data_IF_393466782167
#
_entry.id   IF_393466782167
#
_cell.length_a   1.000
_cell.length_b   1.000
_cell.length_c   1.000
_cell.angle_alpha   90.00
_cell.angle_beta   90.00
_cell.angle_gamma   90.00
#
_symmetry.space_group_name_H-M   'P 1'
#
loop_
_entity.id
_entity.type
_entity.pdbx_description
1 polymer ?
#
# COMPACT_ATOMS: atom_id res chain seq x y z
N UNK A 1 0.70 -26.10 5.72
CA UNK A 1 0.46 -24.75 6.54
C UNK A 1 1.63 -23.87 5.92
N UNK A 2 1.03 -23.11 6.01
CA UNK A 2 1.89 -21.26 5.77
C UNK A 2 1.34 -20.35 6.65
N UNK A 3 2.63 -20.04 7.20
CA UNK A 3 3.00 -18.84 8.38
C UNK A 3 3.12 -17.96 7.96
N UNK A 4 2.46 -17.01 7.83
CA UNK A 4 2.74 -15.20 7.65
C UNK A 4 3.07 -14.52 8.89
N UNK A 5 4.55 -14.01 8.85
CA UNK A 5 4.83 -12.73 9.83
C UNK A 5 4.66 -11.39 9.20
N UNK A 6 4.24 -10.51 10.30
CA UNK A 6 4.43 -9.32 9.94
C UNK A 6 4.47 -8.44 11.41
N UNK A 7 4.88 -7.24 11.16
CA UNK A 7 5.05 -6.58 12.68
C UNK A 7 3.50 -6.51 13.03
N UNK A 8 3.24 -5.92 13.29
CA UNK A 8 1.82 -6.04 13.47
C UNK A 8 0.34 -6.79 12.92
N UNK A 9 -0.50 -6.81 13.67
CA UNK A 9 -1.86 -7.50 13.21
C UNK A 9 -2.58 -6.61 12.50
N UNK A 10 -2.51 -5.41 12.67
CA UNK A 10 -3.31 -4.52 11.53
C UNK A 10 -2.75 -5.15 10.07
N UNK A 11 -1.27 -5.26 9.68
CA UNK A 11 -0.77 -5.53 8.70
C UNK A 11 -1.14 -6.64 8.09
N UNK A 12 -1.48 -7.85 8.48
CA UNK A 12 -2.64 -8.79 8.41
C UNK A 12 -3.58 -8.93 8.17
N UNK A 13 -4.50 -7.79 8.96
CA UNK A 13 -5.76 -7.67 8.44
C UNK A 13 -6.18 -7.11 7.55
N UNK A 14 -5.49 -5.74 7.47
CA UNK A 14 -6.02 -4.65 6.20
C UNK A 14 -4.99 -5.14 4.81
N UNK A 15 -3.75 -5.43 5.59
CA UNK A 15 -2.78 -5.35 3.85
C UNK A 15 -2.83 -7.34 3.56
N UNK A 16 -2.88 -7.47 4.31
CA UNK A 16 -3.16 -9.07 3.62
C UNK A 16 -4.29 -9.88 3.65
N UNK A 17 -5.53 -9.42 4.42
CA UNK A 17 -6.60 -9.98 4.76
C UNK A 17 -6.98 -10.77 3.66
N UNK A 18 -7.66 -10.23 2.61
CA UNK A 18 -7.85 -11.19 1.39
C UNK A 18 -7.08 -11.64 0.37
N UNK A 19 -5.77 -11.68 0.78
CA UNK A 19 -4.82 -12.80 0.32
C UNK A 19 -4.67 -13.93 0.66
N UNK A 20 -4.77 -13.65 2.39
CA UNK A 20 -4.92 -14.77 3.56
C UNK A 20 -6.22 -15.60 3.39
N UNK A 21 -7.16 -14.97 3.09
CA UNK A 21 -8.44 -16.09 2.32
C UNK A 21 -8.12 -16.21 1.40
N UNK A 22 -7.96 -15.93 0.30
CA UNK A 22 -7.52 -16.82 -0.83
C UNK A 22 -7.00 -17.64 -0.69
N UNK A 23 -5.79 -17.69 0.08
CA UNK A 23 -4.68 -18.96 0.44
C UNK A 23 -5.73 -19.83 0.69
N UNK A 24 -6.28 -19.62 2.21
CA UNK A 24 -7.55 -20.43 3.10
C UNK A 24 -8.37 -20.99 2.17
N UNK A 25 -8.93 -20.76 1.16
CA UNK A 25 -9.85 -20.87 0.24
C UNK A 25 -9.13 -22.09 -0.59
N UNK A 26 -7.94 -21.87 -1.04
CA UNK A 26 -7.41 -22.69 -2.05
C UNK A 26 -7.01 -24.20 -1.50
N UNK A 27 -7.05 -24.25 0.13
CA UNK A 27 -7.08 -25.55 0.71
C UNK A 27 -5.71 -25.52 1.78
N UNK A 28 -4.86 -24.14 1.68
CA UNK A 28 -3.73 -23.77 2.80
C UNK A 28 -4.13 -23.71 4.16
N UNK A 29 -3.77 -24.50 5.02
CA UNK A 29 -3.60 -23.84 6.75
C UNK A 29 -2.73 -22.77 6.73
N UNK A 30 -3.79 -21.42 7.03
CA UNK A 30 -2.94 -20.30 6.96
C UNK A 30 -2.68 -19.88 8.59
N UNK A 31 -2.00 -19.26 8.80
CA UNK A 31 -1.78 -18.51 10.27
C UNK A 31 -0.80 -17.35 10.35
N UNK A 32 -1.56 -16.12 10.89
CA UNK A 32 -0.71 -15.07 10.66
C UNK A 32 0.25 -14.82 12.28
N UNK A 33 1.07 -14.20 12.33
CA UNK A 33 2.33 -14.24 12.98
C UNK A 33 2.57 -13.04 12.86
N UNK A 34 2.73 -11.68 14.56
CA UNK A 34 2.64 -10.70 14.87
C UNK A 34 2.85 -9.88 15.99
N UNK A 35 3.42 -8.98 16.16
CA UNK A 35 2.96 -8.38 18.08
C UNK A 35 0.98 -8.49 17.64
N UNK A 36 1.32 -9.08 19.01
CA UNK A 36 -0.51 -9.17 19.09
C UNK A 36 -1.34 -7.64 19.07
N UNK A 37 -2.75 -6.97 18.83
CA UNK A 37 -3.15 -6.13 19.15
C UNK A 37 -5.10 -6.05 18.66
N UNK A 38 -5.56 -5.10 17.88
CA UNK A 38 -7.20 -5.21 18.57
C UNK A 38 -7.38 -5.95 17.02
N UNK A 39 -6.70 -5.86 16.05
CA UNK A 39 -6.98 -6.68 14.61
C UNK A 39 -7.15 -8.21 14.75
N UNK A 40 -6.71 -8.76 15.80
CA UNK A 40 -6.41 -10.24 16.27
C UNK A 40 -8.13 -10.67 15.46
N UNK A 41 -9.07 -10.37 16.59
CA UNK A 41 -10.25 -11.23 16.42
C UNK A 41 -10.68 -11.09 15.09
N UNK A 42 -11.12 -9.66 14.42
CA UNK A 42 -11.17 -9.98 12.88
C UNK A 42 -10.27 -11.07 12.36
N UNK A 43 -9.50 -11.36 12.39
CA UNK A 43 -9.10 -11.96 11.61
C UNK A 43 -8.85 -13.64 11.74
N UNK A 44 -9.57 -13.84 13.30
CA UNK A 44 -9.91 -15.01 13.35
C UNK A 44 -10.93 -15.41 12.77
N UNK A 45 -12.03 -13.87 13.03
CA UNK A 45 -13.56 -14.15 12.40
C UNK A 45 -13.86 -14.65 11.08
N UNK A 46 -12.07 -14.46 10.38
CA UNK A 46 -12.28 -14.92 8.98
C UNK A 46 -11.72 -16.13 8.60
N UNK A 47 -11.48 -16.92 9.55
CA UNK A 47 -10.71 -18.48 10.18
C UNK A 47 -9.29 -18.52 9.53
N UNK A 48 -8.81 -17.24 10.21
CA UNK A 48 -7.26 -17.15 9.59
C UNK A 48 -6.79 -17.33 11.26
N UNK A 49 -6.33 -17.96 11.51
CA UNK A 49 -5.31 -18.44 13.00
C UNK A 49 -4.20 -17.41 13.23
N UNK A 50 -4.26 -17.06 14.36
CA UNK A 50 -3.33 -15.90 14.50
C UNK A 50 -2.26 -16.45 15.89
N UNK A 51 -0.86 -16.07 15.94
CA UNK A 51 -0.04 -16.36 16.90
C UNK A 51 0.80 -15.23 17.78
N UNK A 52 0.72 -14.83 18.40
CA UNK A 52 1.70 -13.30 18.90
C UNK A 52 3.11 -13.71 19.25
N UNK A 53 3.84 -12.82 18.50
CA UNK A 53 5.39 -12.09 18.65
C UNK A 53 5.32 -11.67 19.54
N UNK A 54 5.70 -11.47 20.53
CA UNK A 54 5.60 -10.07 22.01
C UNK A 54 6.75 -9.10 21.28
N UNK A 55 7.94 -9.72 20.95
CA UNK A 55 9.08 -9.27 21.04
C UNK A 55 9.30 -8.05 19.90
N UNK A 56 8.14 -8.89 18.53
CA UNK A 56 8.43 -7.94 17.21
C UNK A 56 7.61 -6.29 17.13
N UNK A 57 8.43 -5.57 17.43
CA UNK A 57 7.89 -4.05 17.56
C UNK A 57 8.49 -3.45 16.14
N UNK A 58 7.86 -2.38 16.32
CA UNK A 58 8.41 -1.05 15.04
C UNK A 58 9.48 -0.61 15.30
N UNK A 59 10.19 -0.35 17.00
CA UNK A 59 11.08 -0.09 16.92
C UNK A 59 12.56 -0.35 16.48
N UNK A 60 13.64 0.14 16.12
CA UNK A 60 14.56 -0.64 15.91
C UNK A 60 15.76 -0.66 17.46
N UNK A 61 15.89 -1.63 18.08
CA UNK A 61 16.42 -2.17 19.17
C UNK A 61 16.86 -3.44 19.18
N UNK A 62 18.45 -3.32 18.78
CA UNK A 62 18.99 -4.46 18.68
C UNK A 62 18.77 -6.07 20.06
N UNK A 63 18.56 -5.60 21.05
CA UNK A 63 18.05 -6.42 22.36
C UNK A 63 16.72 -6.49 21.96
N UNK A 64 16.10 -6.08 21.86
CA UNK A 64 14.12 -6.80 21.40
C UNK A 64 14.53 -7.56 20.32
N UNK A 65 15.55 -7.11 19.07
CA UNK A 65 15.24 -7.68 17.68
C UNK A 65 15.99 -9.38 17.82
N UNK A 66 16.98 -9.21 18.76
CA UNK A 66 17.60 -10.56 19.05
C UNK A 66 16.35 -11.36 20.07
N UNK A 67 15.78 -10.79 20.59
CA UNK A 67 14.75 -11.73 21.51
C UNK A 67 13.27 -12.30 20.44
N UNK A 68 13.20 -11.35 19.51
CA UNK A 68 12.21 -11.35 18.55
C UNK A 68 13.14 -12.66 17.45
N UNK A 69 14.19 -12.67 16.94
CA UNK A 69 14.62 -13.54 16.48
C UNK A 69 14.44 -14.81 16.74
N UNK A 70 14.76 -15.47 18.40
CA UNK A 70 14.65 -16.27 18.83
C UNK A 70 13.16 -16.49 19.09
N UNK A 71 12.25 -16.23 19.89
CA UNK A 71 10.70 -16.04 19.40
C UNK A 71 10.61 -16.88 18.31
N UNK A 72 10.93 -15.78 17.38
CA UNK A 72 9.95 -16.53 15.83
C UNK A 72 11.27 -17.87 15.36
N UNK A 73 12.06 -18.00 15.76
CA UNK A 73 12.74 -18.94 15.55
C UNK A 73 12.18 -20.60 16.61
N UNK A 74 11.77 -20.18 17.52
CA UNK A 74 11.29 -21.62 18.56
C UNK A 74 10.00 -21.74 18.14
N UNK A 75 9.34 -20.66 17.25
CA UNK A 75 7.90 -20.65 16.93
C UNK A 75 8.19 -21.61 16.02
N UNK A 76 8.67 -21.59 14.72
CA UNK A 76 8.93 -21.89 13.59
C UNK A 76 9.54 -23.50 13.86
N UNK A 77 10.37 -23.77 15.03
CA UNK A 77 10.64 -25.30 15.15
C UNK A 77 9.44 -25.84 15.51
N UNK A 78 8.27 -25.16 16.79
CA UNK A 78 7.61 -25.54 17.27
C UNK A 78 6.05 -26.08 16.18
N UNK A 79 5.90 -25.44 15.32
CA UNK A 79 5.18 -25.54 13.96
C UNK A 79 4.80 -25.63 12.97
N UNK A 80 6.36 -26.13 12.87
CA UNK A 80 7.06 -26.60 11.94
C UNK A 80 6.04 -26.62 10.39
N UNK A 81 6.12 -25.25 9.97
CA UNK A 81 5.19 -24.47 8.52
C UNK A 81 6.39 -25.33 7.20
N UNK A 82 5.54 -25.62 6.62
CA UNK A 82 5.88 -25.74 5.15
C UNK A 82 6.56 -24.61 4.51
N UNK A 83 5.35 -23.84 4.88
CA UNK A 83 6.32 -21.99 4.34
C UNK A 83 6.24 -21.28 5.42
N UNK A 84 7.36 -20.03 5.43
CA UNK A 84 7.06 -19.27 6.22
C UNK A 84 7.31 -17.91 5.18
N UNK A 85 6.38 -17.22 5.27
CA UNK A 85 6.26 -15.97 4.74
C UNK A 85 6.38 -14.74 5.62
N UNK A 86 7.37 -13.74 5.09
CA UNK A 86 7.49 -12.79 6.00
C UNK A 86 7.01 -11.45 5.20
N UNK A 87 6.54 -10.41 5.41
CA UNK A 87 6.46 -8.99 5.18
C UNK A 87 6.74 -8.06 6.44
N UNK A 88 7.22 -7.22 5.24
CA UNK A 88 7.46 -5.62 5.71
C UNK A 88 9.28 -6.00 6.00
N UNK A 89 10.38 -5.00 6.18
CA UNK A 89 11.45 -5.16 6.45
C UNK A 89 12.04 -5.91 7.69
N UNK A 90 11.20 -5.44 8.74
CA UNK A 90 11.80 -5.72 10.17
C UNK A 90 11.48 -7.95 10.17
N UNK A 91 10.20 -7.81 9.94
CA UNK A 91 10.12 -9.60 10.14
C UNK A 91 11.01 -10.39 9.00
N UNK A 92 11.12 -9.86 8.10
CA UNK A 92 12.56 -9.80 6.94
C UNK A 92 13.69 -10.50 7.25
N UNK A 93 14.13 -9.26 7.89
CA UNK A 93 14.91 -9.09 7.88
C UNK A 93 15.80 -10.38 9.86
N UNK A 94 14.66 -10.57 10.49
CA UNK A 94 14.83 -11.53 11.55
C UNK A 94 14.44 -12.67 10.96
N UNK A 95 13.26 -13.00 10.68
CA UNK A 95 12.35 -13.59 10.21
C UNK A 95 13.12 -15.12 9.44
N UNK A 96 13.48 -14.06 8.21
CA UNK A 96 14.45 -15.67 6.97
C UNK A 96 15.08 -16.03 7.49
N UNK A 97 16.35 -15.01 8.20
CA UNK A 97 17.62 -16.32 8.66
C UNK A 97 16.73 -17.30 9.92
N UNK A 98 16.12 -16.71 10.65
CA UNK A 98 15.31 -18.01 12.18
C UNK A 98 14.71 -18.61 11.03
N UNK A 99 13.70 -18.83 9.95
CA UNK A 99 12.97 -19.89 9.15
C UNK A 99 13.91 -20.49 8.71
N UNK A 100 15.48 -20.28 7.88
CA UNK A 100 16.35 -21.27 7.38
C UNK A 100 17.23 -21.85 8.81
N UNK A 101 17.46 -21.42 10.25
CA UNK A 101 17.91 -21.90 10.57
C UNK A 101 16.63 -22.97 11.62
N UNK A 102 15.82 -22.60 11.41
CA UNK A 102 14.57 -23.66 11.67
C UNK A 102 14.67 -24.65 10.55
N UNK A 103 15.58 -24.76 9.53
CA UNK A 103 15.42 -25.84 8.42
C UNK A 103 13.35 -25.76 7.99
N UNK A 104 12.94 -24.70 7.78
CA UNK A 104 11.36 -24.47 7.10
C UNK A 104 11.88 -24.88 5.76
N UNK A 105 11.46 -25.62 4.70
CA UNK A 105 11.22 -26.04 3.87
C UNK A 105 10.98 -24.86 2.83
N UNK A 106 10.06 -23.84 2.95
CA UNK A 106 10.11 -23.33 2.25
C UNK A 106 10.36 -21.33 2.65
N UNK A 107 10.88 -20.76 2.35
CA UNK A 107 11.43 -19.25 2.74
C UNK A 107 10.77 -18.06 1.90
N UNK A 108 9.57 -17.53 2.20
CA UNK A 108 9.34 -16.33 0.95
C UNK A 108 9.53 -14.96 1.71
N UNK A 109 9.38 -14.03 1.13
CA UNK A 109 9.36 -12.87 1.55
C UNK A 109 9.12 -12.07 0.47
N UNK A 110 8.04 -10.87 0.85
CA UNK A 110 7.19 -9.52 0.36
C UNK A 110 8.09 -8.65 0.52
N UNK A 111 8.98 -8.15 -0.56
CA UNK A 111 9.10 -6.88 -0.74
C UNK A 111 7.99 -5.74 -1.22
N UNK A 112 7.35 -5.08 0.17
CA UNK A 112 5.96 -4.08 -0.04
C UNK A 112 6.83 -2.45 -0.44
N UNK A 113 8.16 -2.51 -0.55
CA UNK A 113 8.59 -1.38 -0.87
C UNK A 113 9.83 -1.31 0.10
N UNK A 114 11.10 -0.81 -0.83
CA UNK A 114 12.55 -1.18 0.04
C UNK A 114 12.33 -0.03 0.80
N UNK A 115 12.86 -0.16 1.94
CA UNK A 115 13.01 0.62 2.93
C UNK A 115 13.45 2.28 3.09
N UNK A 116 14.75 1.57 2.57
CA UNK A 116 16.08 2.78 2.24
C UNK A 116 15.64 3.37 0.60
N UNK A 117 15.35 4.81 0.23
CA UNK A 117 15.12 5.13 -0.88
C UNK A 117 16.71 6.36 -1.04
N UNK A 118 16.48 6.58 -2.55
CA UNK A 118 17.93 7.16 -2.74
C UNK A 118 18.08 8.60 -2.09
N UNK A 119 17.20 8.84 -1.67
CA UNK A 119 17.17 10.13 -0.81
C UNK A 119 17.26 10.20 0.62
N UNK A 120 17.55 8.89 0.83
CA UNK A 120 17.99 8.65 2.37
C UNK A 120 19.73 8.76 2.27
N UNK A 121 20.01 9.09 3.49
CA UNK A 121 21.57 9.40 4.12
C UNK A 121 22.16 7.59 3.61
N UNK A 122 23.54 8.55 3.00
CA UNK A 122 24.39 6.62 2.41
C UNK A 122 24.43 5.49 3.74
N UNK A 123 24.75 5.86 4.82
CA UNK A 123 24.65 5.45 6.24
C UNK A 123 23.03 4.31 6.28
N UNK A 124 22.30 5.00 6.22
CA UNK A 124 20.82 4.36 5.97
C UNK A 124 20.68 3.47 5.49
N UNK A 125 21.17 3.71 3.64
CA UNK A 125 20.93 3.14 2.46
C UNK A 125 21.91 2.09 2.69
N UNK A 126 23.32 2.31 3.22
CA UNK A 126 24.35 1.15 3.61
C UNK A 126 24.00 0.14 4.19
N UNK A 127 23.39 0.00 5.33
CA UNK A 127 22.89 -0.60 6.46
C UNK A 127 21.57 -1.22 6.23
N UNK A 128 20.64 -1.08 5.07
CA UNK A 128 19.47 -1.23 4.60
C UNK A 128 19.60 -2.14 3.87
N UNK A 129 20.79 -2.12 2.29
CA UNK A 129 21.31 -3.01 1.92
C UNK A 129 22.28 -4.50 2.54
N UNK A 130 23.16 -3.68 3.16
CA UNK A 130 23.07 -5.62 4.47
C UNK A 130 22.74 -6.31 4.85
N UNK A 131 21.36 -5.89 5.56
CA UNK A 131 20.20 -6.45 5.90
C UNK A 131 19.68 -7.09 5.11
N UNK A 132 19.02 -6.60 3.81
CA UNK A 132 18.42 -6.94 3.32
C UNK A 132 19.31 -8.31 2.05
N UNK A 133 20.25 -7.87 1.92
CA UNK A 133 21.58 -8.66 1.10
C UNK A 133 21.38 -9.83 1.90
N UNK A 134 22.04 -9.81 2.90
CA UNK A 134 22.23 -10.51 4.06
C UNK A 134 21.04 -11.54 4.36
N UNK A 135 19.70 -11.03 4.81
CA UNK A 135 18.02 -11.92 4.61
C UNK A 135 18.30 -12.67 3.51
N UNK A 136 18.30 -12.12 1.96
CA UNK A 136 17.69 -12.43 1.27
C UNK A 136 18.89 -14.17 1.24
N UNK A 137 19.82 -14.02 1.50
CA UNK A 137 20.62 -15.61 1.47
C UNK A 137 19.77 -16.47 1.74
N UNK A 138 19.42 -16.34 3.01
CA UNK A 138 18.05 -17.27 3.52
C UNK A 138 16.51 -17.29 2.89
N UNK A 139 16.27 -16.76 1.98
CA UNK A 139 15.19 -17.04 1.40
C UNK A 139 15.17 -17.83 -0.07
N UNK A 140 14.49 -18.72 -0.42
CA UNK A 140 14.16 -19.34 -1.48
C UNK A 140 13.50 -18.02 -2.78
N UNK A 141 12.50 -17.65 -2.23
CA UNK A 141 12.41 -16.38 -3.46
C UNK A 141 11.78 -15.27 -2.40
N UNK A 142 11.79 -14.33 -3.43
CA UNK A 142 11.58 -12.55 -2.51
C UNK A 142 10.33 -12.38 -4.01
N UNK A 143 9.24 -11.89 -3.06
CA UNK A 143 8.17 -11.38 -4.20
C UNK A 143 8.63 -9.77 -4.12
N UNK A 144 8.00 -9.44 -5.47
CA UNK A 144 8.73 -7.86 -5.44
C UNK A 144 7.28 -7.39 -5.93
N UNK A 145 7.27 -6.43 -5.05
CA UNK A 145 5.76 -5.44 -5.33
C UNK A 145 5.91 -4.47 -7.05
N UNK A 146 7.21 -4.13 -6.54
CA UNK A 146 8.29 -2.93 -7.31
C UNK A 146 8.85 -3.29 -8.35
N UNK A 147 8.47 -3.32 -9.63
CA UNK A 147 9.90 -3.21 -10.34
C UNK A 147 10.99 -2.80 -10.24
N UNK A 148 11.14 -1.48 -9.91
CA UNK A 148 12.28 -1.02 -9.87
C UNK A 148 12.82 -1.54 -8.24
N UNK A 149 12.53 -2.26 -7.47
CA UNK A 149 12.93 -2.68 -6.69
C UNK A 149 13.82 -3.79 -6.91
N UNK A 150 13.01 -4.57 -7.74
CA UNK A 150 13.58 -6.17 -8.46
C UNK A 150 15.41 -5.64 -9.18
N UNK A 151 15.19 -4.45 -10.06
CA UNK A 151 16.49 -3.93 -10.55
C UNK A 151 17.27 -3.29 -9.34
N UNK A 152 17.11 -3.06 -8.45
CA UNK A 152 18.03 -2.16 -7.18
C UNK A 152 18.30 -3.83 -6.05
N UNK A 153 17.44 -4.82 -5.88
CA UNK A 153 18.00 -6.07 -5.21
C UNK A 153 18.98 -6.93 -6.04
N UNK A 154 18.63 -6.87 -7.12
CA UNK A 154 19.86 -7.34 -8.19
C UNK A 154 20.94 -6.87 -8.26
N UNK A 155 21.20 -5.35 -8.06
CA UNK A 155 22.03 -4.26 -8.21
C UNK A 155 23.01 -5.12 -6.94
N UNK A 156 22.12 -5.43 -5.87
CA UNK A 156 22.66 -5.32 -4.18
C UNK A 156 23.40 -7.09 -4.31
N UNK A 157 23.25 -7.91 -5.43
CA UNK A 157 23.63 -9.14 -5.26
C UNK A 157 22.64 -10.40 -4.75
N UNK A 158 21.37 -9.83 -5.23
CA UNK A 158 20.65 -11.04 -4.64
C UNK A 158 20.21 -11.42 -6.48
N UNK A 159 20.15 -13.04 -6.26
CA UNK A 159 20.27 -13.64 -7.60
C UNK A 159 18.88 -13.57 -7.87
N UNK A 160 18.87 -12.99 -9.54
CA UNK A 160 17.39 -13.11 -10.17
C UNK A 160 16.65 -13.93 -10.05
N UNK A 161 17.20 -15.40 -10.26
CA UNK A 161 16.16 -16.56 -10.28
C UNK A 161 15.55 -16.65 -8.27
N UNK A 162 15.75 -16.05 -7.91
CA UNK A 162 15.41 -16.04 -6.36
C UNK A 162 13.81 -14.40 -6.29
N UNK A 163 14.15 -13.86 -7.56
CA UNK A 163 13.78 -12.41 -7.89
C UNK A 163 12.14 -12.94 -8.57
N UNK A 164 11.04 -12.55 -7.70
CA UNK A 164 9.42 -12.58 -8.30
C UNK A 164 9.44 -11.08 -8.41
N UNK A 165 8.70 -10.86 -9.86
CA UNK A 165 8.26 -9.65 -10.33
C UNK A 165 6.58 -9.80 -9.72
N UNK A 166 5.72 -10.05 -8.32
CA UNK A 166 4.84 -9.87 -8.23
C UNK A 166 3.89 -8.77 -8.29
N UNK A 167 3.98 -7.56 -8.61
CA UNK A 167 3.32 -6.53 -8.89
C UNK A 167 2.60 -6.30 -7.46
N UNK A 168 1.99 -5.31 -7.75
CA UNK A 168 0.38 -4.90 -6.26
C UNK A 168 -0.72 -4.90 -6.98
N UNK A 169 -2.00 -5.09 -6.32
CA UNK A 169 -3.59 -5.95 -6.56
C UNK A 169 -4.51 -4.88 -5.53
N UNK A 170 -5.40 -5.18 -6.36
CA UNK A 170 -6.88 -4.32 -5.32
C UNK A 170 -7.62 -5.50 -5.99
N UNK A 171 -8.88 -5.21 -5.29
CA UNK A 171 -10.11 -6.52 -5.44
C UNK A 171 -10.84 -5.23 -6.80
N UNK A 172 -10.86 -5.98 -7.74
CA UNK A 172 -11.06 -4.64 -8.68
C UNK A 172 -13.10 -4.82 -8.83
N UNK A 173 -13.34 -5.74 -8.48
CA UNK A 173 -15.39 -6.02 -8.19
C UNK A 173 -15.42 -4.66 -7.37
N UNK A 174 -15.02 -4.50 -5.99
CA UNK A 174 -14.93 -3.77 -5.41
C UNK A 174 -15.11 -2.36 -5.94
N UNK A 175 -14.31 -1.95 -7.14
CA UNK A 175 -13.81 -0.33 -7.07
C UNK A 175 -14.75 -0.49 -8.88
N UNK A 176 -15.73 -0.44 -8.92
CA UNK A 176 -16.39 -0.30 -10.08
C UNK A 176 -17.45 0.81 -9.95
N UNK A 177 -17.46 1.84 -10.65
CA UNK A 177 -17.97 2.78 -10.45
C UNK A 177 -19.61 2.88 -11.40
N UNK A 178 -19.86 1.88 -12.10
CA UNK A 178 -21.36 1.36 -12.05
C UNK A 178 -21.96 1.00 -11.18
N UNK A 179 -23.23 0.81 -12.02
CA UNK A 179 -24.70 0.58 -11.11
C UNK A 179 -24.79 1.19 -9.44
N UNK A 180 -24.91 0.71 -8.53
CA UNK A 180 -25.13 1.07 -7.27
C UNK A 180 -24.39 2.41 -6.98
N UNK A 181 -22.88 2.79 -7.51
CA UNK A 181 -21.95 3.65 -7.31
C UNK A 181 -22.18 5.41 -7.54
N UNK A 182 -23.46 4.72 -8.86
CA UNK A 182 -23.77 6.43 -9.35
C UNK A 182 -24.77 7.05 -8.44
N UNK A 183 -25.30 6.04 -7.79
CA UNK A 183 -26.49 6.27 -6.53
C UNK A 183 -25.81 7.22 -5.75
N UNK A 184 -24.86 6.33 -4.84
CA UNK A 184 -24.07 6.90 -3.76
C UNK A 184 -23.21 8.43 -4.41
N UNK A 185 -22.81 8.53 -5.56
CA UNK A 185 -22.16 9.69 -5.88
C UNK A 185 -23.33 10.94 -5.84
N UNK A 186 -24.52 10.73 -6.61
CA UNK A 186 -25.57 12.26 -6.18
C UNK A 186 -25.81 11.86 -4.93
N UNK A 187 -25.93 10.82 -3.94
CA UNK A 187 -26.06 11.00 -2.26
C UNK A 187 -25.03 11.82 -1.65
N UNK A 188 -23.91 11.58 -2.11
CA UNK A 188 -22.83 12.47 -1.35
C UNK A 188 -22.68 13.31 -1.59
N UNK A 189 -22.23 13.85 -3.37
CA UNK A 189 -22.82 15.29 -3.78
C UNK A 189 -23.96 16.35 -3.51
N UNK A 190 -24.97 15.72 -3.16
CA UNK A 190 -25.97 16.31 -2.62
C UNK A 190 -26.04 16.55 -0.85
N UNK A 191 -25.60 15.45 -0.32
CA UNK A 191 -25.34 15.92 1.27
C UNK A 191 -23.58 17.15 1.14
N UNK A 192 -23.14 17.61 0.49
CA UNK A 192 -21.94 18.21 0.68
C UNK A 192 -22.75 19.76 -0.42
N UNK A 193 -23.98 19.43 -0.76
CA UNK A 193 -24.35 20.72 -1.51
C UNK A 193 -23.67 21.27 -2.62
N UNK A 194 -22.92 20.01 -3.51
CA UNK A 194 -21.98 20.16 -4.61
C UNK A 194 -22.92 19.72 -5.77
N UNK A 195 -22.76 20.55 -6.85
CA UNK A 195 -23.79 20.52 -8.27
C UNK A 195 -22.45 19.57 -8.83
N UNK A 196 -23.37 19.00 -9.78
CA UNK A 196 -22.99 17.90 -11.00
C UNK A 196 -21.76 18.33 -11.96
N UNK A 197 -21.89 19.64 -11.93
CA UNK A 197 -20.79 20.97 -12.69
C UNK A 197 -19.51 21.12 -12.09
N UNK A 198 -19.63 20.88 -10.83
CA UNK A 198 -18.22 21.24 -9.49
C UNK A 198 -17.43 20.29 -9.42
N UNK A 199 -16.09 20.17 -10.01
CA UNK A 199 -15.54 19.42 -9.79
C UNK A 199 -15.37 18.95 -8.44
N UNK A 200 -15.25 17.75 -8.26
CA UNK A 200 -14.42 17.22 -6.56
C UNK A 200 -13.18 16.48 -7.05
N UNK A 201 -12.14 17.10 -6.21
CA UNK A 201 -10.84 16.38 -5.67
C UNK A 201 -10.77 15.18 -4.56
N UNK A 202 -10.38 14.16 -4.67
CA UNK A 202 -10.16 13.20 -4.10
C UNK A 202 -8.59 13.01 -3.30
N UNK A 203 -8.69 12.73 -1.91
CA UNK A 203 -7.85 12.15 -1.51
C UNK A 203 -7.63 11.42 -0.28
N UNK A 204 -7.00 10.14 -0.44
CA UNK A 204 -7.45 8.70 0.56
C UNK A 204 -6.12 8.62 1.18
N UNK A 205 -6.12 8.90 2.45
CA UNK A 205 -4.82 8.32 3.35
C UNK A 205 -4.63 8.71 4.98
N UNK A 206 -3.72 8.54 5.56
CA UNK A 206 -3.64 9.07 6.94
C UNK A 206 -2.99 10.68 6.64
N UNK A 207 -3.70 11.31 8.00
CA UNK A 207 -3.35 12.94 7.76
C UNK A 207 -1.66 12.94 8.21
N UNK A 208 -0.36 12.45 7.34
CA UNK A 208 0.63 12.47 7.87
C UNK A 208 1.21 13.17 6.97
N UNK A 209 2.63 14.13 7.71
CA UNK A 209 3.76 15.37 6.44
C UNK A 209 4.07 14.32 5.44
N UNK A 210 4.11 12.82 5.66
CA UNK A 210 5.42 11.69 4.60
C UNK A 210 3.61 12.08 3.50
N UNK A 211 2.89 12.20 3.55
CA UNK A 211 1.80 12.30 2.21
C UNK A 211 1.09 13.56 1.49
N UNK A 212 1.84 14.44 1.95
CA UNK A 212 1.83 15.57 1.17
C UNK A 212 0.58 16.43 1.43
N UNK A 213 0.01 16.27 2.22
CA UNK A 213 -0.80 16.85 2.53
C UNK A 213 -0.71 18.67 2.59
N UNK A 214 0.19 19.09 3.31
CA UNK A 214 0.92 20.29 3.05
C UNK A 214 0.85 21.02 1.66
N UNK A 215 1.32 20.44 0.92
CA UNK A 215 1.58 20.44 -0.18
C UNK A 215 0.03 20.92 -1.60
N UNK A 216 -0.97 19.59 -0.94
CA UNK A 216 -2.06 19.34 -1.32
C UNK A 216 -2.91 20.87 -0.63
N UNK A 217 -3.06 21.17 0.63
CA UNK A 217 -3.60 22.34 1.02
C UNK A 217 -3.35 23.41 0.46
N UNK A 218 -1.83 23.70 0.03
CA UNK A 218 -0.88 25.18 -0.43
C UNK A 218 -1.95 25.31 -2.07
N UNK A 219 -1.86 23.78 -2.47
CA UNK A 219 -2.37 24.24 -3.78
C UNK A 219 -3.58 24.32 -4.19
N UNK A 220 -4.72 23.45 -3.34
CA UNK A 220 -6.01 23.59 -3.17
C UNK A 220 -6.32 25.51 -2.86
N UNK A 221 -5.54 26.25 -1.45
CA UNK A 221 -5.69 27.35 -1.14
C UNK A 221 -5.34 28.29 -2.27
N UNK A 222 -4.00 27.96 -3.30
CA UNK A 222 -4.05 28.85 -3.88
C UNK A 222 -4.94 28.85 -5.45
N UNK A 223 -5.46 27.32 -5.83
CA UNK A 223 -6.15 27.38 -6.73
C UNK A 223 -7.87 28.14 -6.46
N UNK A 224 -8.28 28.18 -5.20
CA UNK A 224 -9.42 28.85 -4.48
C UNK A 224 -9.36 30.63 -4.50
N UNK A 225 -8.24 30.72 -4.36
CA UNK A 225 -7.83 32.32 -4.45
C UNK A 225 -7.77 32.63 -5.54
N UNK A 226 -7.61 32.31 -6.53
CA UNK A 226 -7.17 31.94 -8.63
C UNK A 226 -9.16 32.42 -8.94
N UNK A 227 -10.26 31.95 -8.24
CA UNK A 227 -11.68 31.89 -8.22
C UNK A 227 -11.72 30.20 -8.69
N UNK A 228 -11.25 29.23 -8.50
CA UNK A 228 -11.59 27.87 -9.35
C UNK A 228 -12.48 27.70 -8.33
N UNK A 229 -13.43 26.75 -8.93
CA UNK A 229 -14.66 26.48 -7.84
C UNK A 229 -14.72 24.66 -8.57
N UNK A 230 -14.57 24.09 -7.30
CA UNK A 230 -13.64 22.88 -6.78
C UNK A 230 -13.97 22.79 -5.83
N UNK A 231 -14.08 21.20 -5.32
CA UNK A 231 -14.21 20.51 -3.64
C UNK A 231 -12.87 19.97 -3.93
N UNK A 232 -12.20 19.98 -2.38
CA UNK A 232 -11.16 19.12 -2.13
C UNK A 232 -11.80 18.58 -1.03
N UNK A 233 -11.94 17.16 -0.84
CA UNK A 233 -12.35 16.06 0.23
C UNK A 233 -11.02 14.87 0.27
N UNK A 234 -10.85 14.70 1.79
CA UNK A 234 -9.96 14.19 2.35
C UNK A 234 -10.32 13.20 3.19
N UNK A 235 -9.99 11.98 2.82
CA UNK A 235 -10.46 10.94 3.56
C UNK A 235 -9.53 9.87 3.90
N UNK A 236 -9.15 10.31 5.25
CA UNK A 236 -8.88 9.40 6.55
C UNK A 236 -8.50 9.91 7.80
N UNK A 237 -8.12 8.69 8.39
CA UNK A 237 -7.56 9.39 10.13
C UNK A 237 -6.66 10.42 10.01
N UNK A 238 -7.06 11.32 11.09
CA UNK A 238 -5.88 11.81 11.62
C UNK A 238 -5.07 11.35 12.56
N UNK A 239 -3.85 12.12 12.25
CA UNK A 239 -2.87 11.00 13.58
C UNK A 239 -2.37 12.32 14.28
N UNK A 240 -3.30 12.69 15.01
CA UNK A 240 -3.09 13.95 16.08
C UNK A 240 -2.13 13.11 17.37
N UNK A 241 -0.81 13.77 17.69
CA UNK A 241 -0.18 13.19 18.87
C UNK A 241 1.22 12.17 18.05
N UNK A 242 1.18 11.84 17.01
CA UNK A 242 2.16 11.22 16.43
C UNK A 242 3.46 12.08 15.79
N UNK A 243 4.53 12.39 15.86
CA UNK A 243 5.73 12.62 15.55
C UNK A 243 5.29 13.42 13.73
N UNK A 244 4.73 12.74 12.76
CA UNK A 244 4.77 13.37 11.71
C UNK A 244 3.24 13.40 11.59
N UNK A 245 2.24 13.48 11.98
CA UNK A 245 1.02 13.70 11.88
C UNK A 245 0.60 15.13 11.53
N UNK A 246 -0.45 15.81 11.16
CA UNK A 246 -0.23 17.38 11.11
C UNK A 246 -1.35 17.74 12.30
N UNK A 247 -1.00 19.12 12.81
CA UNK A 247 -0.74 19.45 13.96
C UNK A 247 -3.05 20.04 13.73
N UNK A 248 -3.12 20.22 14.57
CA UNK A 248 -4.79 20.80 15.12
C UNK A 248 -4.77 21.97 13.93
N UNK A 249 -3.99 23.22 14.57
CA UNK A 249 -3.56 24.52 13.59
C UNK A 249 -4.02 23.88 12.55
N UNK A 250 -3.09 22.90 11.15
CA UNK A 250 -3.26 22.75 10.06
C UNK A 250 -4.62 21.94 9.62
N UNK A 251 -4.89 21.26 10.47
CA UNK A 251 -6.18 20.50 10.35
C UNK A 251 -7.46 21.78 10.45
N UNK A 252 -7.26 22.42 11.23
CA UNK A 252 -8.34 23.50 11.72
C UNK A 252 -8.31 24.43 10.01
N UNK A 253 -6.93 25.04 10.02
CA UNK A 253 -6.73 25.96 9.13
C UNK A 253 -7.04 25.17 7.05
N UNK A 254 -6.98 24.08 7.38
CA UNK A 254 -7.48 23.18 5.79
C UNK A 254 -9.22 23.43 5.79
N UNK A 255 -9.64 22.90 7.17
CA UNK A 255 -11.21 22.90 7.20
C UNK A 255 -11.60 24.77 6.49
N UNK A 256 -10.90 25.54 7.44
CA UNK A 256 -11.21 26.73 7.41
C UNK A 256 -11.21 27.68 5.78
N UNK A 257 -10.46 26.81 5.08
CA UNK A 257 -9.82 26.98 3.46
C UNK A 257 -10.92 26.44 2.40
N UNK A 258 -11.86 25.59 3.35
CA UNK A 258 -12.83 24.83 2.45
C UNK A 258 -12.76 23.53 2.34
N UNK A 259 -11.54 22.52 2.59
CA UNK A 259 -11.01 21.54 2.75
C UNK A 259 -12.09 20.52 3.73
N UNK A 260 -12.63 19.45 2.54
CA UNK A 260 -13.97 18.67 3.24
C UNK A 260 -13.01 17.12 4.11
N UNK A 261 -12.55 17.42 5.28
CA UNK A 261 -12.12 16.36 6.20
C UNK A 261 -12.85 15.40 6.54
N UNK A 262 -13.58 14.12 6.04
CA UNK A 262 -14.45 13.07 6.53
C UNK A 262 -13.99 12.12 7.58
N UNK A 263 -12.50 12.03 7.91
CA UNK A 263 -12.17 11.20 8.68
C UNK A 263 -12.21 9.15 8.22
N UNK A 264 -11.47 8.66 9.24
CA UNK A 264 -11.36 7.06 8.13
C UNK A 264 -12.58 6.43 8.21
N UNK A 265 -13.06 6.04 7.03
CA UNK A 265 -14.09 5.35 5.93
C UNK A 265 -13.41 3.90 5.70
N UNK A 266 -14.27 2.90 5.69
CA UNK A 266 -13.74 1.33 5.59
C UNK A 266 -14.37 1.18 3.69
N UNK A 267 -15.26 2.26 3.45
CA UNK A 267 -15.99 2.70 2.04
C UNK A 267 -15.19 3.52 1.37
N UNK A 268 -13.93 3.86 1.04
CA UNK A 268 -13.48 4.72 0.27
C UNK A 268 -13.95 4.61 -1.11
N UNK A 269 -14.56 3.39 -2.05
CA UNK A 269 -14.78 3.55 -3.26
C UNK A 269 -16.25 4.26 -3.11
N UNK A 270 -16.57 4.85 -2.22
CA UNK A 270 -18.38 5.91 -2.26
C UNK A 270 -17.50 7.24 -2.63
N UNK A 271 -16.40 7.57 -2.29
CA UNK A 271 -15.55 9.06 -2.30
C UNK A 271 -14.93 8.88 -3.56
N UNK A 272 -14.47 8.37 -3.74
CA UNK A 272 -14.25 7.89 -5.47
C UNK A 272 -15.65 7.98 -6.13
N UNK A 273 -16.46 7.13 -6.16
CA UNK A 273 -17.03 7.87 -7.11
C UNK A 273 -17.75 8.77 -7.47
N UNK A 274 -18.25 9.75 -6.15
CA UNK A 274 -17.99 11.28 -5.45
C UNK A 274 -17.13 12.04 -6.70
N UNK A 275 -15.87 11.51 -6.91
CA UNK A 275 -15.23 12.24 -7.70
C UNK A 275 -14.72 12.47 -8.52
N UNK A 276 -14.00 13.73 -9.19
CA UNK A 276 -13.80 13.65 -10.75
C UNK A 276 -12.05 13.69 -10.58
N UNK A 277 -11.09 13.67 -9.56
CA UNK A 277 -9.62 13.77 -9.96
C UNK A 277 -9.67 13.16 -8.21
N UNK A 278 -8.62 12.47 -8.58
CA UNK A 278 -7.77 11.49 -7.48
C UNK A 278 -6.47 12.64 -7.10
N UNK A 279 -6.11 12.79 -6.00
CA UNK A 279 -4.55 13.49 -5.67
C UNK A 279 -3.86 12.44 -4.73
N UNK A 280 -2.24 12.05 -4.71
CA UNK A 280 -1.48 11.68 -3.98
C UNK A 280 -0.41 12.25 -4.15
N UNK A 281 -0.40 13.02 -3.27
CA UNK A 281 0.72 14.21 -3.14
C UNK A 281 2.09 13.54 -2.24
N UNK A 282 2.27 12.00 -1.78
CA UNK A 282 2.99 11.59 -1.06
C UNK A 282 4.55 11.44 -1.50
N UNK A 283 5.65 11.81 -0.51
CA UNK A 283 6.85 11.84 -0.17
C UNK A 283 7.36 10.61 -0.49
N UNK A 284 6.70 9.23 -0.07
CA UNK A 284 7.52 8.08 -0.28
C UNK A 284 5.97 6.96 -0.51
N UNK A 285 6.28 6.05 -1.17
CA UNK A 285 5.10 4.85 -1.28
C UNK A 285 6.06 3.89 -2.15
N UNK A 286 5.40 2.42 -1.43
CA UNK A 286 6.11 1.48 -2.09
C UNK A 286 5.64 0.88 -3.89
N UNK A 287 4.04 1.13 -3.47
CA UNK A 287 2.90 0.47 -4.59
C UNK A 287 1.64 1.31 -3.75
N UNK A 288 1.30 2.42 -4.43
CA UNK A 288 -0.13 2.99 -3.80
C UNK A 288 -1.60 2.47 -4.11
N UNK A 289 -2.03 1.83 -3.16
CA UNK A 289 -3.52 0.76 -3.49
C UNK A 289 -4.41 2.49 -3.59
N UNK A 290 -4.19 3.26 -2.64
CA UNK A 290 -5.80 4.36 -3.17
C UNK A 290 -5.20 5.14 -4.21
N UNK A 291 -4.14 4.84 -4.98
CA UNK A 291 -3.99 5.22 -6.18
C UNK A 291 -4.35 4.26 -7.25
N UNK A 292 -4.71 3.19 -7.40
CA UNK A 292 -4.88 1.63 -7.87
C UNK A 292 -6.44 1.84 -7.96
N UNK A 293 -7.14 2.03 -6.58
CA UNK A 293 -8.36 2.15 -6.37
C UNK A 293 -9.03 3.26 -7.21
N UNK A 294 -8.85 4.49 -6.56
CA UNK A 294 -9.19 5.27 -7.84
C UNK A 294 -8.87 5.22 -9.28
N UNK A 295 -7.57 4.66 -9.72
CA UNK A 295 -7.63 4.38 -11.09
C UNK A 295 -8.71 3.45 -11.62
N UNK A 296 -9.03 2.09 -10.97
CA UNK A 296 -9.65 1.48 -11.06
C UNK A 296 -11.46 2.00 -11.38
N UNK A 297 -11.60 3.14 -10.65
CA UNK A 297 -13.15 3.85 -10.61
C UNK A 297 -12.60 4.97 -11.63
N UNK A 298 -11.73 4.99 -12.49
CA UNK A 298 -11.87 5.51 -13.67
C UNK A 298 -11.79 7.10 -13.60
N UNK A 299 -11.24 7.30 -11.99
CA UNK A 299 -10.22 8.92 -11.85
C UNK A 299 -8.63 8.72 -12.44
N UNK A 300 -8.61 10.37 -13.19
CA UNK A 300 -7.16 10.72 -13.65
C UNK A 300 -6.88 10.71 -12.21
N UNK A 301 -5.56 10.39 -11.89
CA UNK A 301 -4.36 10.67 -10.65
C UNK A 301 -3.66 11.56 -11.28
N UNK A 302 -3.68 12.72 -10.29
CA UNK A 302 -2.31 13.22 -10.26
C UNK A 302 -1.33 12.75 -9.21
N UNK A 303 -0.13 12.16 -9.29
CA UNK A 303 0.58 11.71 -8.11
C UNK A 303 2.18 12.52 -8.52
N UNK A 304 3.01 12.14 -7.49
CA UNK A 304 4.15 12.61 -7.12
C UNK A 304 5.10 11.71 -7.90
N UNK A 305 6.05 12.15 -8.28
CA UNK A 305 6.95 11.60 -9.19
C UNK A 305 7.75 10.81 -8.59
N UNK A 306 7.32 9.87 -7.95
CA UNK A 306 8.25 8.98 -6.93
C UNK A 306 8.28 7.22 -7.69
N UNK A 307 8.66 6.15 -7.24
CA UNK A 307 9.10 5.04 -7.95
C UNK A 307 7.83 4.39 -7.85
N UNK A 308 6.78 3.98 -6.73
CA UNK A 308 6.13 3.94 -6.03
C UNK A 308 4.76 4.42 -7.32
N UNK A 309 4.50 5.54 -7.48
CA UNK A 309 3.71 6.66 -8.13
C UNK A 309 4.07 5.81 -9.85
N UNK A 310 4.99 6.03 -10.21
CA UNK A 310 5.59 5.10 -11.39
C UNK A 310 5.03 3.92 -12.10
N UNK A 311 4.20 3.02 -10.95
CA UNK A 311 3.74 1.92 -11.40
C UNK A 311 2.09 2.06 -11.57
N UNK A 312 1.73 2.87 -10.83
CA UNK A 312 -0.04 3.02 -11.13
C UNK A 312 -0.02 4.16 -12.19
N UNK A 313 0.80 5.29 -12.59
CA UNK A 313 0.40 6.54 -12.73
C UNK A 313 1.17 6.55 -14.32
N UNK A 314 0.59 6.50 -15.74
CA UNK A 314 1.16 6.13 -16.96
C UNK A 314 0.77 8.03 -16.98
N UNK A 315 1.99 9.34 -17.05
CA UNK A 315 2.21 10.55 -16.99
C UNK A 315 1.54 10.47 -18.46
N UNK A 316 0.72 11.90 -18.87
CA UNK A 316 0.10 12.30 -19.79
C UNK A 316 -0.90 11.59 -20.14
N UNK A 317 -1.03 10.14 -19.74
CA UNK A 317 -1.56 9.25 -20.50
C UNK A 317 -2.95 8.83 -19.45
N UNK A 318 -3.16 8.16 -18.34
CA UNK A 318 -3.59 8.32 -16.98
C UNK A 318 -3.68 8.78 -16.38
N UNK A 319 -2.79 9.76 -15.98
CA UNK A 319 -3.12 10.88 -15.23
C UNK A 319 -1.77 12.04 -14.95
N UNK A 320 -0.79 12.54 -14.02
CA UNK A 320 -0.39 13.22 -14.14
C UNK A 320 0.70 13.22 -13.29
N UNK A 321 2.12 13.30 -13.49
CA UNK A 321 3.28 13.33 -12.61
C UNK A 321 3.98 14.54 -12.22
N UNK A 322 3.73 14.97 -11.01
CA UNK A 322 4.55 16.55 -10.61
C UNK A 322 5.57 16.06 -9.57
N UNK A 323 6.80 17.46 -9.32
CA UNK A 323 7.92 17.10 -8.52
C UNK A 323 6.98 16.84 -7.04
N UNK A 324 8.23 15.81 -6.07
CA UNK A 324 7.51 15.83 -4.41
C UNK A 324 8.21 17.36 -3.94
N UNK A 325 6.95 17.78 -3.14
CA UNK A 325 7.29 19.07 -1.98
C UNK A 325 6.92 20.02 -3.14
N UNK A 326 6.77 20.07 -4.51
CA UNK A 326 6.16 21.10 -4.71
C UNK A 326 4.28 21.45 -5.01
N UNK A 327 4.18 22.55 -4.50
CA UNK A 327 2.85 22.96 -4.55
C UNK A 327 2.26 23.71 -5.55
N UNK A 328 3.18 23.82 -6.30
CA UNK A 328 3.12 24.89 -7.62
C UNK A 328 2.95 24.31 -8.59
N UNK A 329 3.82 23.02 -8.92
CA UNK A 329 3.17 21.99 -9.68
C UNK A 329 2.13 21.10 -9.72
N UNK A 330 1.75 20.87 -7.93
CA UNK A 330 0.48 20.25 -7.59
C UNK A 330 -1.02 21.14 -8.05
N UNK A 331 -0.66 22.48 -8.20
CA UNK A 331 -1.33 23.72 -8.49
C UNK A 331 -1.88 23.51 -9.73
N UNK A 332 -0.64 23.68 -10.75
CA UNK A 332 -0.45 23.31 -12.16
C UNK A 332 -1.38 22.27 -13.12
N UNK A 333 -1.18 21.03 -12.35
CA UNK A 333 -1.96 19.66 -13.03
C UNK A 333 -3.06 19.52 -12.33
N UNK A 334 -3.44 19.99 -11.09
CA UNK A 334 -5.18 19.80 -11.03
C UNK A 334 -5.61 21.45 -11.67
N UNK A 335 -5.01 22.30 -11.84
CA UNK A 335 -5.82 23.60 -13.00
C UNK A 335 -6.19 22.40 -14.53
N UNK A 336 -5.03 21.85 -14.53
CA UNK A 336 -4.98 21.04 -16.16
C UNK A 336 -6.58 20.22 -16.19
N UNK A 337 -6.59 19.72 -14.98
CA UNK A 337 -7.86 18.49 -15.12
C UNK A 337 -8.90 19.23 -14.45
N UNK A 338 -8.90 20.50 -13.92
CA UNK A 338 -9.83 20.90 -13.44
C UNK A 338 -10.85 21.66 -14.54
N UNK A 339 -9.82 22.71 -15.47
CA UNK A 339 -10.44 23.20 -16.47
C UNK A 339 -11.05 22.06 -17.87
N UNK A 340 -10.38 20.84 -17.91
CA UNK A 340 -11.04 20.39 -18.76
C UNK A 340 -11.25 18.83 -18.94
N UNK A 341 -12.47 19.28 -18.92
CA UNK A 341 -13.20 17.76 -18.50
C UNK A 341 -13.43 16.93 -19.50
N UNK A 342 -12.77 16.81 -20.80
CA UNK A 342 -12.79 16.03 -22.08
C UNK A 342 -11.51 15.48 -21.29
N UNK A 343 -10.12 15.92 -20.94
CA UNK A 343 -9.18 15.54 -20.83
C UNK A 343 -9.05 14.82 -19.34
N UNK A 344 -9.87 14.90 -18.35
CA UNK A 344 -10.14 13.98 -17.59
C UNK A 344 -10.77 12.88 -17.99
N UNK A 345 -11.91 12.98 -18.61
CA UNK A 345 -12.64 11.62 -18.92
C UNK A 345 -11.28 10.61 -19.60
N UNK A 346 -10.90 11.07 -20.99
CA UNK A 346 -10.06 10.66 -21.57
C UNK A 346 -8.90 9.67 -20.48
N UNK A 347 -8.23 10.56 -19.72
CA UNK A 347 -7.04 10.63 -19.22
C UNK A 347 -7.77 9.03 -17.65
N UNK A 348 -8.97 9.25 -16.89
CA UNK A 348 -9.67 8.32 -16.52
C UNK A 348 -9.90 7.10 -17.21
N UNK A 349 -10.46 7.18 -18.29
CA UNK A 349 -10.34 5.81 -19.23
C UNK A 349 -9.28 4.99 -19.21
N UNK A 350 -8.21 5.95 -19.92
CA UNK A 350 -6.76 5.12 -19.73
C UNK A 350 -6.48 4.52 -18.29
N UNK A 351 -6.43 5.46 -17.04
CA UNK A 351 -6.42 5.04 -15.88
C UNK A 351 -7.30 3.35 -15.22
N UNK A 352 -8.50 3.37 -15.64
CA UNK A 352 -9.63 2.38 -15.32
C UNK A 352 -9.11 1.07 -16.45
N UNK A 353 -8.70 1.48 -17.48
CA UNK A 353 -8.00 0.24 -18.66
C UNK A 353 -7.11 -0.43 -17.89
N UNK A 354 -5.79 0.94 -17.74
CA UNK A 354 -4.36 0.22 -16.79
C UNK A 354 -5.13 -0.67 -15.68
N UNK A 355 -5.74 -0.04 -14.75
CA UNK A 355 -6.45 -0.88 -13.55
C UNK A 355 -6.32 -2.44 -13.48
N UNK A 356 -7.42 -2.29 -14.72
CA UNK A 356 -8.12 -3.75 -15.32
C UNK A 356 -6.68 -4.65 -15.75
N UNK A 357 -6.04 -4.14 -16.45
CA UNK A 357 -4.73 -5.25 -17.52
C UNK A 357 -3.73 -5.44 -16.03
N UNK A 358 -3.35 -4.33 -15.17
CA UNK A 358 -2.66 -4.71 -14.68
C UNK A 358 -2.45 -5.00 -12.66
N UNK A 359 -3.68 -4.62 -12.36
CA UNK A 359 -4.04 -4.34 -10.90
C UNK A 359 -5.10 -5.26 -10.24
N UNK A 360 -5.25 -6.20 -10.61
CA UNK A 360 -5.67 -7.59 -10.23
C UNK A 360 -5.57 -8.33 -9.19
N UNK A 361 -5.61 -8.32 -7.59
CA UNK A 361 -5.00 -8.77 -6.58
C UNK A 361 -5.27 -10.66 -7.09
N UNK A 362 -6.15 -11.12 -7.97
CA UNK A 362 -6.09 -12.30 -8.31
C UNK A 362 -4.78 -12.97 -8.93
N UNK A 363 -4.29 -12.12 -9.50
CA UNK A 363 -2.69 -12.65 -10.20
C UNK A 363 -1.73 -12.30 -9.33
N UNK A 364 -1.87 -11.56 -8.10
CA UNK A 364 -0.34 -11.81 -7.02
C UNK A 364 -1.16 -13.04 -6.19
N UNK A 365 -2.24 -13.70 -5.99
CA UNK A 365 -2.41 -14.72 -5.22
C UNK A 365 -2.12 -15.78 -5.92
N UNK A 366 -2.35 -15.75 -7.35
CA UNK A 366 -1.81 -16.77 -8.25
C UNK A 366 -0.55 -17.06 -8.10
N UNK A 367 0.38 -16.19 -8.55
CA UNK A 367 2.07 -16.12 -8.61
C UNK A 367 2.39 -16.61 -7.45
N UNK A 368 1.78 -16.29 -6.31
CA UNK A 368 2.66 -16.21 -5.20
C UNK A 368 2.18 -18.08 -4.58
N UNK A 369 0.69 -18.59 -4.92
CA UNK A 369 0.60 -19.74 -4.76
C UNK A 369 1.16 -20.76 -5.64
N UNK A 370 1.62 -20.40 -7.13
CA UNK A 370 2.28 -21.17 -7.87
C UNK A 370 4.12 -21.55 -6.99
N UNK A 371 4.11 -20.19 -6.70
CA UNK A 371 5.60 -19.90 -5.80
C UNK A 371 5.99 -20.72 -4.57
N UNK A 372 5.33 -21.21 -4.01
CA UNK A 372 4.98 -21.75 -2.84
C UNK A 372 4.85 -23.50 -3.49
N UNK A 373 3.90 -23.72 -4.43
CA UNK A 373 4.23 -25.18 -4.62
C UNK A 373 5.28 -25.45 -5.83
N UNK A 374 5.85 -24.37 -6.20
CA UNK A 374 7.30 -24.69 -6.90
C UNK A 374 8.37 -24.71 -5.67
N UNK A 375 7.99 -24.27 -4.62
CA UNK A 375 9.41 -24.29 -3.39
C UNK A 375 9.56 -25.60 -2.60
N UNK A 376 8.03 -26.44 -2.94
CA UNK A 376 7.72 -27.68 -2.10
C UNK A 376 7.62 -28.55 -2.62
N UNK A 377 8.44 -30.14 -2.25
CA UNK A 377 8.81 -30.64 -2.69
C UNK A 377 7.46 -31.50 -3.22
N UNK A 378 7.35 -32.07 -4.64
CA UNK A 378 5.81 -32.46 -4.71
C UNK A 378 5.61 -33.31 -4.08
N UNK A 379 4.37 -33.76 -2.75
CA UNK A 379 4.05 -34.60 -2.24
C UNK A 379 3.60 -35.79 -3.50
N UNK A 380 4.18 -37.54 -2.85
CA UNK A 380 3.88 -38.13 -3.50
C UNK A 380 2.01 -38.13 -3.87
N UNK A 381 1.90 -38.98 -4.41
CA UNK A 381 0.10 -38.82 -4.91
C UNK A 381 -0.36 -40.28 -3.37
N UNK A 382 -0.93 -39.80 -2.15
CA UNK A 382 -1.27 -40.55 -1.24
C UNK A 382 -2.49 -42.14 -1.48
#
# INVERSE_FOLDING_TARGET
MVLHVTTTDISLELLLGPQLEAFAAAGWNVIGASAPGEHVAALEERGIGHVPVEQLTRSMDPVADLRAARELYRLFKRLAPDVVHTHNPKPGWLGRPAARAARVPAVVNTVHGLYAQPTDGLALRSVVRVLERGAATCSHAELIQNPEDTATLARWGVPRSRLVDLGNGIALDRFDRRGAMADERRELRHAWGVSDETPVVVTVGRLVAEKGFRELFEAHRRLKRSGSDHELVVVGPTEAGKADGLTDEEVTQATSDGVRLVGFSDRPERYYAAADVFVLASHREGFPRAAMEASAMGLPVIATDIRGCRQVVDDDVSGLLVPVNDAAALEAALRTLLDDPVRRDVMGQAAAQRARDRFDQQNQIDLTLETYRRLLPKRAPS
#
